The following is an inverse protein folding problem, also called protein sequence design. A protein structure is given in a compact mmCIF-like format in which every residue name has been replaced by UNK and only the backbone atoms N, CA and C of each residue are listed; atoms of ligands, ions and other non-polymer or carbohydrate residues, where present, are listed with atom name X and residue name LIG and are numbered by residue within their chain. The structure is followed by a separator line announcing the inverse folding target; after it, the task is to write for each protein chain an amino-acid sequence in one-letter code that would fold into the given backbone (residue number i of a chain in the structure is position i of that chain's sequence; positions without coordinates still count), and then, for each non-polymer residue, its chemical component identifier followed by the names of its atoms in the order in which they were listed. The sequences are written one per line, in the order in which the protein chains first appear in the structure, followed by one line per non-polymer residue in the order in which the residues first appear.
data_IF_397576366731
#
_entry.id   IF_397576366731
#
_cell.length_a   1.000
_cell.length_b   1.000
_cell.length_c   1.000
_cell.angle_alpha   90.00
_cell.angle_beta   90.00
_cell.angle_gamma   90.00
#
_symmetry.space_group_name_H-M   'P 1'
#
loop_
_entity.id
_entity.type
_entity.pdbx_description
1 polymer ?
#
# COMPACT_ATOMS: atom_id res chain seq x y z
N UNK A 1 -4.41 -8.59 17.57
CA UNK A 1 -3.65 -7.50 17.36
C UNK A 1 -3.38 -6.84 16.16
N UNK A 2 -3.73 -6.16 16.43
CA UNK A 2 -3.37 -5.29 14.98
C UNK A 2 -2.14 -5.03 14.32
N UNK A 3 -1.07 -5.20 15.01
CA UNK A 3 0.13 -5.28 15.05
C UNK A 3 0.65 -6.20 13.82
N UNK A 4 -0.69 -7.64 14.00
CA UNK A 4 0.22 -9.03 13.13
C UNK A 4 -0.72 -8.09 11.98
N UNK A 5 -2.02 -7.39 12.02
CA UNK A 5 -2.49 -7.48 10.69
C UNK A 5 -1.90 -6.68 9.95
N UNK A 6 -1.58 -5.56 10.49
CA UNK A 6 -0.63 -4.55 9.81
C UNK A 6 1.01 -5.10 9.14
N UNK A 7 1.21 -5.91 10.04
CA UNK A 7 2.43 -6.83 9.20
C UNK A 7 2.34 -7.28 7.77
N UNK A 8 1.28 -8.15 7.88
CA UNK A 8 0.80 -8.40 6.93
C UNK A 8 0.21 -8.15 5.89
N UNK A 9 -0.44 -6.78 6.05
CA UNK A 9 -0.49 -6.00 4.89
C UNK A 9 0.33 -5.08 4.45
N UNK A 10 1.33 -4.58 5.37
CA UNK A 10 2.42 -4.27 5.04
C UNK A 10 3.24 -5.11 3.52
N UNK A 11 3.55 -6.34 4.33
CA UNK A 11 4.10 -7.45 3.44
C UNK A 11 3.53 -7.49 1.92
N UNK A 12 1.94 -7.54 1.87
CA UNK A 12 1.52 -7.41 0.57
C UNK A 12 1.95 -6.12 -0.36
N UNK A 13 1.58 -4.91 0.75
CA UNK A 13 1.69 -3.96 -0.52
C UNK A 13 3.24 -3.98 -0.35
N UNK A 14 4.37 -4.16 0.09
CA UNK A 14 5.53 -4.47 -0.46
C UNK A 14 5.65 -5.45 -1.51
N UNK A 15 5.26 -7.05 -1.80
CA UNK A 15 4.89 -7.56 -2.67
C UNK A 15 4.45 -7.21 -3.87
N UNK A 16 3.04 -6.44 -4.07
CA UNK A 16 2.75 -5.85 -4.97
C UNK A 16 3.62 -4.45 -5.73
N UNK A 17 4.11 -4.15 -4.90
CA UNK A 17 4.93 -3.03 -5.19
C UNK A 17 6.25 -3.42 -6.16
N UNK A 18 6.63 -4.48 -5.76
CA UNK A 18 7.58 -5.27 -6.48
C UNK A 18 7.03 -5.57 -7.68
N UNK A 19 6.00 -6.43 -7.74
CA UNK A 19 5.48 -6.82 -9.15
C UNK A 19 5.33 -5.66 -9.95
N UNK A 20 4.59 -4.63 -9.15
CA UNK A 20 4.30 -3.50 -9.93
C UNK A 20 5.36 -2.51 -10.90
N UNK A 21 6.84 -3.10 -10.35
CA UNK A 21 7.87 -2.62 -10.38
C UNK A 21 8.40 -3.05 -11.84
N UNK A 22 8.18 -4.32 -11.98
CA UNK A 22 8.88 -5.21 -12.81
C UNK A 22 7.59 -5.28 -14.16
N UNK A 23 6.25 -5.20 -13.78
CA UNK A 23 5.17 -4.98 -14.45
C UNK A 23 5.53 -4.07 -15.88
N UNK A 24 5.33 -4.42 -16.81
CA UNK A 24 5.07 -4.12 -17.92
C UNK A 24 3.98 -3.77 -18.67
N UNK A 25 2.87 -4.75 -18.44
CA UNK A 25 1.63 -4.32 -19.35
C UNK A 25 0.80 -3.49 -18.51
N UNK A 26 0.17 -2.06 -18.93
CA UNK A 26 -0.76 -1.26 -18.46
C UNK A 26 -1.67 -1.68 -17.66
N UNK A 27 -2.35 -2.36 -18.08
CA UNK A 27 -3.35 -3.20 -17.68
C UNK A 27 -3.01 -3.71 -16.30
N UNK A 28 -2.26 -4.51 -16.42
CA UNK A 28 -2.16 -5.19 -14.84
C UNK A 28 -1.39 -4.05 -14.24
N UNK A 29 -0.68 -3.26 -14.57
CA UNK A 29 0.13 -2.07 -13.69
C UNK A 29 -1.22 -1.51 -12.55
N UNK A 30 -2.47 -1.18 -13.59
CA UNK A 30 -3.60 -0.50 -13.20
C UNK A 30 -3.89 -1.53 -12.06
N UNK A 31 -4.18 -2.84 -12.18
CA UNK A 31 -4.42 -3.76 -11.05
C UNK A 31 -3.81 -3.88 -10.09
N UNK A 32 -2.62 -3.96 -10.49
CA UNK A 32 -2.00 -4.01 -9.10
C UNK A 32 -2.05 -2.33 -7.94
N UNK A 33 -2.28 -1.43 -8.80
CA UNK A 33 -1.99 -0.41 -8.38
C UNK A 33 -3.43 -0.41 -7.12
N UNK A 34 -4.56 -0.44 -7.76
CA UNK A 34 -6.09 -0.80 -7.21
C UNK A 34 -5.20 -1.77 -6.00
N UNK A 35 -4.95 -2.78 -6.25
CA UNK A 35 -4.86 -3.99 -5.07
C UNK A 35 -3.71 -2.94 -3.84
N UNK A 36 -3.11 -2.17 -4.48
CA UNK A 36 -2.32 -1.76 -3.02
C UNK A 36 -2.80 -0.68 -2.50
N UNK A 37 -3.91 -0.04 -3.41
CA UNK A 37 -4.68 0.96 -2.42
C UNK A 37 -5.93 0.38 -1.53
N UNK A 38 -6.09 -0.63 -2.17
CA UNK A 38 -6.98 -1.94 -1.18
C UNK A 38 -6.20 -2.02 -0.45
N UNK A 39 -4.74 -2.61 0.20
CA UNK A 39 -4.36 -2.81 1.19
C UNK A 39 -4.45 -1.94 2.10
N UNK A 40 -3.67 -0.83 1.77
CA UNK A 40 -3.21 0.12 2.53
C UNK A 40 -5.24 0.63 3.23
N UNK A 41 -5.89 0.38 2.57
CA UNK A 41 -7.46 1.23 3.62
C UNK A 41 -7.68 -0.26 4.62
N UNK A 42 -6.83 -1.11 4.63
CA UNK A 42 -7.30 -2.25 6.07
C UNK A 42 -6.10 -1.46 6.72
N UNK A 43 -5.58 -0.92 6.60
CA UNK A 43 -4.53 -0.45 7.57
C UNK A 43 -5.20 0.18 8.84
N UNK A 44 -4.70 0.17 9.72
CA UNK A 44 -5.53 1.16 11.14
C UNK A 44 -5.50 2.47 10.93
N UNK A 45 -6.36 3.39 11.34
CA UNK A 45 -6.31 4.75 11.23
C UNK A 45 -4.84 5.56 11.79
N UNK A 46 -4.23 4.66 12.57
CA UNK A 46 -2.61 5.36 13.06
C UNK A 46 -1.58 5.41 12.07
N UNK A 47 -2.12 4.37 11.18
CA UNK A 47 -1.11 4.43 10.27
C UNK A 47 -0.96 4.83 9.16
N UNK A 48 -2.53 4.78 8.85
CA UNK A 48 -2.55 5.79 7.55
C UNK A 48 -2.70 7.40 7.75
N UNK A 49 -2.69 7.72 9.30
CA UNK A 49 -2.09 9.22 9.21
C UNK A 49 -0.89 9.42 9.29
N UNK A 50 0.02 8.54 9.67
CA UNK A 50 1.30 8.80 9.60
C UNK A 50 1.40 9.23 7.60
N UNK A 51 1.17 8.24 7.23
CA UNK A 51 1.08 7.93 5.42
C UNK A 51 1.34 9.71 5.00
N UNK A 52 -0.32 10.07 6.05
CA UNK A 52 -0.91 11.29 5.35
C UNK A 52 -0.05 12.26 5.79
N UNK A 53 0.20 12.10 7.25
CA UNK A 53 1.27 13.26 7.30
C UNK A 53 2.26 13.45 6.56
N UNK A 54 2.99 12.11 5.90
CA UNK A 54 4.53 12.67 5.10
C UNK A 54 3.50 13.06 3.86
N UNK A 55 2.49 13.12 3.13
CA UNK A 55 2.30 13.54 1.88
C UNK A 55 1.83 15.26 2.13
N UNK A 56 1.04 15.18 3.62
CA UNK A 56 1.00 16.91 3.92
C UNK A 56 2.05 17.42 4.23
N UNK A 57 3.30 16.98 4.57
CA UNK A 57 4.28 17.31 4.59
C UNK A 57 5.19 18.38 3.86
N UNK A 58 4.68 17.82 2.20
CA UNK A 58 5.49 18.67 1.06
C UNK A 58 4.40 19.59 0.89
N UNK A 59 3.58 19.33 1.10
CA UNK A 59 2.66 20.47 -0.03
C UNK A 59 3.00 21.76 0.57
#
# INVERSE_FOLDING_TARGET
MTDLESFIVNQNIAHYKKLLREETHPDKRSILRRLIENEIAKLPASAKRFEMTKVSGFQ
#
